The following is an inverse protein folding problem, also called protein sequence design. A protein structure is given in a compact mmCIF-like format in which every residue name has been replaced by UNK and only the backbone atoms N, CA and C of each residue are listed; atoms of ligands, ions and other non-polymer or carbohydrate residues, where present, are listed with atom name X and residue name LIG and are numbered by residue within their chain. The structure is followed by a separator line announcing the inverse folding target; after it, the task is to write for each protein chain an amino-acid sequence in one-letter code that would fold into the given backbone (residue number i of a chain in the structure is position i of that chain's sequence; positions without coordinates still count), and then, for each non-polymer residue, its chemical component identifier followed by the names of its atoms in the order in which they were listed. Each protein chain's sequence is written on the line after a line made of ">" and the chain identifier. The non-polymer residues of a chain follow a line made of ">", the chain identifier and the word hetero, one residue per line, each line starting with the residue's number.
data_IF_092350172241
#
_entry.id   IF_092350172241
#
_cell.length_a   1.000
_cell.length_b   1.000
_cell.length_c   1.000
_cell.angle_alpha   90.00
_cell.angle_beta   90.00
_cell.angle_gamma   90.00
#
_symmetry.space_group_name_H-M   'P 1'
#
loop_
_entity.id
_entity.type
_entity.pdbx_description
1 polymer ?
#
# COMPACT_ATOMS: atom_id res chain seq x y z
N UNK A 1 8.03 -20.68 7.97
CA UNK A 1 6.81 -20.42 8.28
C UNK A 1 6.90 -19.59 9.24
N UNK A 2 7.56 -19.64 10.29
CA UNK A 2 7.02 -18.48 11.29
C UNK A 2 7.21 -17.25 10.68
N UNK A 3 7.94 -16.43 9.74
CA UNK A 3 7.43 -15.40 9.26
C UNK A 3 6.67 -15.00 8.77
N UNK A 4 6.04 -16.02 8.04
CA UNK A 4 4.47 -16.09 7.50
C UNK A 4 3.33 -15.78 8.48
N UNK A 5 3.44 -16.74 9.49
CA UNK A 5 2.32 -16.25 10.75
C UNK A 5 2.37 -14.75 11.37
N UNK A 6 4.08 -14.47 11.76
CA UNK A 6 3.85 -12.90 11.72
C UNK A 6 3.33 -12.13 10.66
N UNK A 7 3.26 -12.25 9.51
CA UNK A 7 2.67 -11.17 8.82
C UNK A 7 1.32 -11.11 8.77
N UNK A 8 1.37 -12.14 8.85
CA UNK A 8 -0.64 -12.33 8.69
C UNK A 8 -1.15 -12.63 9.85
N UNK A 9 -0.89 -12.35 11.39
CA UNK A 9 -1.00 -11.84 12.64
C UNK A 9 -1.03 -10.39 12.58
N UNK A 10 0.53 -9.53 12.10
CA UNK A 10 0.08 -8.53 12.09
C UNK A 10 -0.77 -7.61 10.87
N UNK A 11 -1.03 -8.43 9.99
CA UNK A 11 -2.13 -7.80 8.88
C UNK A 11 -3.63 -7.90 9.48
N UNK A 12 -4.03 -9.61 10.41
CA UNK A 12 -4.98 -9.42 11.34
C UNK A 12 -5.28 -8.64 12.14
N UNK A 13 -4.29 -8.13 12.83
CA UNK A 13 -3.75 -6.69 13.63
C UNK A 13 -4.42 -5.99 13.32
N UNK A 14 -4.34 -5.53 12.20
CA UNK A 14 -4.69 -4.11 11.39
C UNK A 14 -6.08 -3.89 10.97
N UNK A 15 -6.72 -5.01 10.52
CA UNK A 15 -7.90 -5.81 9.94
C UNK A 15 -8.95 -5.33 11.06
N UNK A 16 -8.54 -5.63 12.52
CA UNK A 16 -9.27 -6.22 13.71
C UNK A 16 -10.08 -4.58 14.14
N UNK A 17 -9.29 -3.62 14.18
CA UNK A 17 -9.48 -1.98 14.43
C UNK A 17 -10.37 -1.44 13.36
N UNK A 18 -10.46 -2.13 12.13
CA UNK A 18 -11.15 -1.22 11.07
C UNK A 18 -12.76 -2.09 11.01
N UNK A 19 -12.58 -2.66 12.00
CA UNK A 19 -14.34 -3.41 12.05
C UNK A 19 -15.05 -2.98 13.61
N UNK A 20 -14.11 -2.23 14.47
CA UNK A 20 -14.64 -2.12 15.45
C UNK A 20 -14.99 -0.48 14.92
N UNK A 21 -14.19 0.20 14.54
CA UNK A 21 -14.98 1.55 14.02
C UNK A 21 -16.19 1.66 12.53
N UNK A 22 -16.52 0.34 12.40
CA UNK A 22 -17.37 0.13 11.77
C UNK A 22 -18.65 0.81 11.72
N UNK A 23 -18.97 1.83 12.90
CA UNK A 23 -20.20 2.59 13.48
C UNK A 23 -20.01 3.90 13.35
N UNK A 24 -19.13 4.52 12.29
CA UNK A 24 -18.92 5.65 12.15
C UNK A 24 -18.39 5.56 10.65
N UNK A 25 -19.77 5.48 9.58
CA UNK A 25 -19.24 5.65 8.46
C UNK A 25 -18.37 6.58 7.26
N UNK A 26 -17.35 7.32 8.37
CA UNK A 26 -16.97 8.68 8.16
C UNK A 26 -15.18 7.80 8.15
N UNK A 27 -14.92 7.05 8.43
CA UNK A 27 -13.49 6.15 8.23
C UNK A 27 -13.98 4.83 7.58
N UNK A 28 -12.50 4.29 6.79
CA UNK A 28 -12.52 3.10 6.08
C UNK A 28 -11.01 2.95 6.29
N UNK A 29 -10.77 1.94 5.78
CA UNK A 29 -9.66 0.83 5.57
C UNK A 29 -9.77 0.22 3.67
N UNK A 30 -8.24 -0.10 3.73
CA UNK A 30 -8.41 -0.30 1.97
C UNK A 30 -7.07 -0.73 2.12
N UNK A 31 -7.03 -2.01 0.98
CA UNK A 31 -5.16 -2.74 1.11
C UNK A 31 -5.29 -2.50 -0.73
N UNK A 32 -3.99 -2.03 -1.32
CA UNK A 32 -4.25 -2.22 -2.47
C UNK A 32 -2.98 -3.19 -2.98
N UNK A 33 -2.92 -4.13 -3.98
CA UNK A 33 -2.18 -4.56 -4.78
C UNK A 33 -1.75 -4.24 -6.22
N UNK A 34 -0.47 -3.93 -6.67
CA UNK A 34 0.06 -3.25 -7.78
C UNK A 34 1.14 -3.83 -8.59
N UNK A 35 1.35 -4.09 -9.94
CA UNK A 35 2.30 -4.13 -10.16
C UNK A 35 2.77 -2.74 -10.87
N UNK A 36 4.25 -1.97 -10.65
CA UNK A 36 4.78 -1.29 -11.51
C UNK A 36 5.51 -1.52 -12.72
N UNK A 37 4.70 -1.60 -14.13
CA UNK A 37 5.92 -1.42 -15.47
C UNK A 37 6.62 -0.45 -15.76
N UNK A 38 7.79 -0.48 -15.87
CA UNK A 38 8.64 0.87 -16.05
C UNK A 38 8.84 0.64 -17.38
N UNK A 39 8.09 2.18 -18.39
CA UNK A 39 7.73 2.34 -19.55
C UNK A 39 8.57 3.25 -20.14
N UNK A 40 9.98 3.46 -19.35
CA UNK A 40 11.01 3.86 -19.82
C UNK A 40 12.43 3.55 -20.33
N UNK A 41 13.11 3.98 -21.13
CA UNK A 41 14.24 3.92 -22.03
C UNK A 41 15.15 4.14 -20.42
N UNK A 42 15.00 3.30 -19.52
CA UNK A 42 16.14 3.07 -18.18
C UNK A 42 17.09 2.42 -19.33
N UNK A 43 18.52 3.09 -19.00
CA UNK A 43 19.92 2.40 -19.85
C UNK A 43 19.99 1.11 -19.66
N UNK A 44 20.43 0.03 -20.66
CA UNK A 44 20.77 -1.35 -20.39
C UNK A 44 21.29 -1.88 -19.31
N UNK A 45 21.31 -1.51 -17.93
CA UNK A 45 22.47 -2.06 -17.02
C UNK A 45 21.47 -1.66 -15.93
N UNK A 46 20.01 -1.07 -16.07
CA UNK A 46 18.96 -1.55 -14.50
C UNK A 46 17.62 -1.59 -15.20
N UNK A 47 17.90 -2.98 -15.72
CA UNK A 47 16.19 -3.96 -16.06
C UNK A 47 15.38 -4.22 -15.25
N UNK A 48 15.13 -2.97 -14.83
CA UNK A 48 13.52 -2.83 -13.75
C UNK A 48 12.31 -3.41 -14.70
N UNK A 49 12.07 -4.65 -14.71
CA UNK A 49 11.39 -5.25 -15.24
C UNK A 49 9.78 -5.26 -14.65
N UNK A 50 9.41 -5.56 -13.27
CA UNK A 50 8.57 -5.02 -12.75
C UNK A 50 8.48 -5.22 -11.06
N UNK A 51 7.75 -3.82 -10.46
CA UNK A 51 7.83 -3.77 -9.19
C UNK A 51 6.57 -4.15 -8.89
N UNK A 52 6.48 -4.93 -7.91
CA UNK A 52 5.27 -5.50 -7.00
C UNK A 52 5.04 -4.17 -5.55
N UNK A 53 3.85 -3.67 -6.02
CA UNK A 53 3.36 -2.85 -4.09
C UNK A 53 2.14 -3.70 -3.29
N UNK A 54 2.53 -3.28 -2.36
CA UNK A 54 1.41 -4.20 -1.13
C UNK A 54 1.39 -2.54 -1.00
N UNK A 55 0.29 -1.79 -0.74
CA UNK A 55 -0.39 -0.53 0.61
C UNK A 55 -1.49 -1.00 1.20
N UNK A 56 -1.31 0.08 2.50
CA UNK A 56 -2.38 -0.26 3.14
C UNK A 56 -2.63 1.21 3.60
N UNK A 57 -4.00 1.74 3.27
CA UNK A 57 -4.80 3.28 3.83
C UNK A 57 -5.62 3.00 4.67
N UNK A 58 -5.35 4.21 5.38
CA UNK A 58 -6.70 4.51 5.88
C UNK A 58 -6.97 6.47 5.56
N UNK A 59 -8.52 5.88 5.28
CA UNK A 59 -9.67 7.25 4.89
C UNK A 59 -10.36 7.70 5.50
N UNK A 60 -10.64 8.98 5.77
CA UNK A 60 -11.44 9.53 6.49
C UNK A 60 -12.24 10.76 6.08
N UNK A 61 -13.62 10.65 5.87
CA UNK A 61 -14.64 11.61 5.66
C UNK A 61 -14.67 12.86 6.61
N UNK A 62 -13.85 13.70 6.04
CA UNK A 62 -14.23 14.82 6.75
C UNK A 62 -15.29 15.86 6.49
N UNK A 63 -16.35 15.73 5.36
CA UNK A 63 -17.09 15.98 4.34
C UNK A 63 -18.00 15.06 3.23
N UNK A 64 -19.46 15.52 2.90
CA UNK A 64 -20.01 14.13 2.36
C UNK A 64 -19.29 14.03 1.26
N UNK A 65 -18.21 14.96 0.37
CA UNK A 65 -17.46 14.93 -0.79
C UNK A 65 -16.11 14.88 -0.61
N UNK A 66 -15.99 14.68 0.31
CA UNK A 66 -13.86 15.03 0.84
C UNK A 66 -13.89 14.07 1.41
N UNK A 67 -12.98 13.32 1.03
CA UNK A 67 -11.74 12.35 2.20
C UNK A 67 -10.55 12.50 2.21
N UNK A 68 -9.91 12.63 3.46
CA UNK A 68 -8.34 12.17 3.66
C UNK A 68 -7.72 11.26 3.89
N UNK A 69 -7.18 10.43 2.91
CA UNK A 69 -6.53 9.18 2.82
C UNK A 69 -5.12 9.55 3.35
N UNK A 70 -4.44 8.56 4.07
CA UNK A 70 -3.06 8.47 4.45
C UNK A 70 -2.43 6.28 4.32
N UNK A 71 -1.47 6.01 3.74
CA UNK A 71 -1.49 4.94 3.30
C UNK A 71 0.07 4.73 3.51
N UNK A 72 0.29 3.95 3.57
CA UNK A 72 1.77 3.17 4.03
C UNK A 72 1.83 1.89 2.56
N UNK A 73 3.10 1.48 1.88
CA UNK A 73 3.08 0.43 1.40
C UNK A 73 4.71 -0.09 1.35
N UNK A 74 4.56 -1.01 0.51
CA UNK A 74 6.03 -1.76 0.43
C UNK A 74 6.25 -2.42 -0.94
N UNK A 75 7.28 -1.55 -1.31
CA UNK A 75 7.54 -1.82 -2.93
C UNK A 75 8.69 -2.78 -2.58
N UNK A 76 8.98 -3.73 -3.29
CA UNK A 76 9.63 -4.99 -3.58
C UNK A 76 9.93 -4.97 -5.16
N UNK A 77 11.07 -4.99 -6.10
CA UNK A 77 11.30 -5.48 -6.99
C UNK A 77 12.68 -6.54 -7.01
N UNK A 78 12.40 -7.79 -7.64
CA UNK A 78 13.62 -8.83 -7.45
C UNK A 78 13.83 -8.79 -8.95
N UNK A 79 15.72 -7.98 -9.53
CA UNK A 79 15.92 -7.82 -10.35
C UNK A 79 17.73 -8.21 -9.92
N UNK A 80 18.22 -8.55 -10.57
CA UNK A 80 19.45 -9.76 -10.69
C UNK A 80 20.47 -8.83 -10.57
N UNK A 81 20.60 -7.64 -9.91
CA UNK A 81 21.78 -7.12 -9.26
C UNK A 81 21.88 -5.68 -8.97
N UNK A 82 20.53 -5.10 -8.67
CA UNK A 82 19.93 -3.76 -7.76
C UNK A 82 18.76 -4.00 -7.41
N UNK A 83 18.61 -4.47 -6.00
CA UNK A 83 17.36 -4.78 -5.34
C UNK A 83 16.54 -3.67 -4.80
N UNK A 84 15.52 -3.36 -5.51
CA UNK A 84 14.93 -2.03 -5.07
C UNK A 84 13.76 -2.27 -4.10
N UNK A 85 14.08 -1.79 -2.67
CA UNK A 85 12.99 -1.86 -1.88
C UNK A 85 12.72 -0.48 -1.07
N UNK A 86 11.39 -0.49 -0.54
CA UNK A 86 11.16 1.08 -0.78
C UNK A 86 9.74 0.63 0.42
N UNK A 87 9.43 2.02 1.65
CA UNK A 87 8.59 2.01 2.12
C UNK A 87 8.13 3.30 1.99
N UNK A 88 7.26 3.65 0.85
CA UNK A 88 6.30 4.26 0.19
C UNK A 88 5.15 4.74 1.10
N UNK A 89 5.08 5.94 1.58
CA UNK A 89 4.14 6.74 2.51
C UNK A 89 2.93 7.58 1.30
N UNK A 90 1.68 7.45 1.78
CA UNK A 90 0.76 8.12 0.10
C UNK A 90 -0.15 9.54 1.34
N UNK A 91 -0.68 10.27 1.02
CA UNK A 91 -1.22 11.04 1.68
C UNK A 91 -1.97 12.04 0.42
N UNK A 92 -3.08 11.93 0.28
CA UNK A 92 -4.19 12.27 -0.07
C UNK A 92 -5.51 13.16 0.01
N UNK A 93 -5.87 14.06 -0.96
CA UNK A 93 -7.22 14.27 -0.58
C UNK A 93 -7.94 13.69 -1.60
N UNK A 94 -8.96 13.47 -1.71
CA UNK A 94 -10.04 12.72 -2.45
C UNK A 94 -11.42 13.29 -2.37
N UNK A 95 -12.04 13.94 -3.92
CA UNK A 95 -13.31 14.34 -3.93
C UNK A 95 -13.98 13.56 -4.55
N UNK A 96 -15.14 13.01 -3.90
CA UNK A 96 -16.44 12.22 -4.82
C UNK A 96 -17.16 12.91 -5.33
#
# INVERSE_FOLDING_TARGET
>A
MKRVVIILAVGLLFVLPSVAWGDDAQNYVTAGFGFYHYTGDITRETQLDEAVIVELSYGRYFHPNFVLEAGVGYIHDDHSGDELQGWPFTLSAIGV
#
